data_IF_460049802744
#
_entry.id   IF_460049802744
#
_cell.length_a   1.000
_cell.length_b   1.000
_cell.length_c   1.000
_cell.angle_alpha   90.00
_cell.angle_beta   90.00
_cell.angle_gamma   90.00
#
_symmetry.space_group_name_H-M   'P 1'
#
loop_
_entity.id
_entity.type
_entity.pdbx_description
1 polymer ?
#
# COMPACT_ATOMS: atom_id res chain seq x y z
N UNK A 1 51.98 24.37 41.30
CA UNK A 1 51.63 25.14 40.18
C UNK A 1 51.25 24.26 38.81
N UNK A 2 52.50 23.24 38.80
CA UNK A 2 51.83 22.57 37.59
C UNK A 2 51.15 20.96 37.60
N UNK A 3 50.52 20.76 38.84
CA UNK A 3 49.38 19.82 39.23
C UNK A 3 48.32 20.75 39.04
N UNK A 4 48.25 21.64 39.50
CA UNK A 4 46.91 22.28 39.24
C UNK A 4 46.63 22.71 37.59
N UNK A 5 47.60 23.09 36.40
CA UNK A 5 47.34 23.00 35.07
C UNK A 5 46.89 21.70 34.69
N UNK A 6 47.81 20.64 35.33
CA UNK A 6 47.20 18.94 35.02
C UNK A 6 45.80 18.62 35.16
N UNK A 7 45.49 19.23 36.60
CA UNK A 7 43.90 18.61 36.58
C UNK A 7 42.72 18.94 36.17
N UNK A 8 43.11 20.66 35.43
CA UNK A 8 42.40 21.42 34.42
C UNK A 8 42.16 20.66 33.43
N UNK A 9 43.08 20.41 32.82
CA UNK A 9 43.67 19.68 31.44
C UNK A 9 42.58 18.71 31.17
N UNK A 10 43.18 17.36 32.46
CA UNK A 10 42.34 16.67 32.41
C UNK A 10 40.62 16.76 32.43
N UNK A 11 40.27 17.63 33.19
CA UNK A 11 38.98 17.91 33.28
C UNK A 11 38.52 18.25 32.08
N UNK A 12 38.82 19.30 31.57
CA UNK A 12 38.47 19.62 29.91
C UNK A 12 38.37 18.34 29.26
N UNK A 13 39.62 17.76 28.93
CA UNK A 13 38.73 16.47 27.94
C UNK A 13 38.13 15.58 28.51
N UNK A 14 37.87 15.07 29.56
CA UNK A 14 36.85 14.64 30.30
C UNK A 14 35.28 14.97 29.86
N UNK A 15 35.23 16.31 30.22
CA UNK A 15 33.97 17.46 30.08
C UNK A 15 33.49 17.45 28.62
N UNK A 16 34.69 17.13 27.74
CA UNK A 16 34.32 16.67 26.25
C UNK A 16 33.83 15.64 25.31
N UNK A 17 34.56 14.82 26.31
CA UNK A 17 34.06 13.26 25.98
C UNK A 17 32.74 13.21 26.53
N UNK A 18 32.54 13.37 27.29
CA UNK A 18 31.02 13.18 27.96
C UNK A 18 30.06 14.13 26.79
N UNK A 19 30.22 15.46 26.34
CA UNK A 19 29.21 15.98 25.73
C UNK A 19 29.36 15.47 24.27
N UNK A 20 30.71 14.76 23.55
CA UNK A 20 30.70 14.15 22.13
C UNK A 20 29.76 13.07 22.59
N UNK A 21 29.83 11.96 24.00
CA UNK A 21 28.79 11.24 23.63
C UNK A 21 27.63 11.70 24.26
N UNK A 22 27.04 12.12 24.91
CA UNK A 22 25.93 12.66 24.82
C UNK A 22 25.38 13.43 23.39
N UNK A 23 25.94 13.82 22.32
CA UNK A 23 25.92 14.12 21.60
C UNK A 23 25.18 13.29 20.30
N UNK A 24 26.24 11.93 20.65
CA UNK A 24 25.94 11.00 19.72
C UNK A 24 24.86 10.34 19.68
N UNK A 25 24.67 10.04 20.80
CA UNK A 25 23.44 9.03 21.64
C UNK A 25 22.21 9.89 21.35
N UNK A 26 22.18 11.29 21.36
CA UNK A 26 21.04 12.32 20.75
C UNK A 26 20.99 11.63 19.47
N UNK A 27 21.79 12.32 18.51
CA UNK A 27 21.84 11.88 16.76
C UNK A 27 21.07 10.67 16.83
N UNK A 28 22.08 9.28 17.36
CA UNK A 28 20.98 7.85 17.11
C UNK A 28 19.88 7.95 17.34
N UNK A 29 19.02 8.75 18.29
CA UNK A 29 17.86 8.22 18.64
C UNK A 29 16.95 9.35 18.13
N UNK A 30 17.23 10.41 17.39
CA UNK A 30 16.53 11.10 16.71
C UNK A 30 16.61 10.30 15.11
N UNK A 31 17.43 9.64 14.88
CA UNK A 31 17.46 8.75 13.66
C UNK A 31 16.95 7.92 13.35
N UNK A 32 16.73 7.37 14.69
CA UNK A 32 15.82 6.00 15.44
C UNK A 32 14.14 6.75 14.92
N UNK A 33 13.94 7.67 15.74
CA UNK A 33 12.66 8.50 15.48
C UNK A 33 12.49 8.74 14.19
N UNK A 34 13.28 9.19 13.20
CA UNK A 34 12.68 9.82 11.86
C UNK A 34 12.98 8.15 11.06
N UNK A 35 13.43 7.36 11.17
CA UNK A 35 13.24 5.93 10.67
C UNK A 35 11.62 5.20 10.75
N UNK A 36 11.47 5.71 12.00
CA UNK A 36 10.20 4.94 12.85
C UNK A 36 9.42 5.51 11.82
N UNK A 37 9.26 7.04 11.89
CA UNK A 37 8.22 7.86 11.54
C UNK A 37 8.42 7.40 10.01
N UNK A 38 8.90 7.73 9.04
CA UNK A 38 8.93 7.61 7.60
C UNK A 38 8.44 5.73 7.42
N UNK A 39 9.07 4.66 8.13
CA UNK A 39 8.37 3.69 8.07
C UNK A 39 6.57 3.69 8.60
N UNK A 40 6.34 4.34 9.22
CA UNK A 40 4.56 4.48 9.54
C UNK A 40 4.30 5.27 8.09
N UNK A 41 4.65 6.39 8.06
CA UNK A 41 4.24 6.87 6.58
C UNK A 41 4.07 6.24 5.56
N UNK A 42 5.36 5.40 4.95
CA UNK A 42 4.89 4.41 4.11
C UNK A 42 3.72 3.79 4.26
N UNK A 43 3.56 2.79 5.60
CA UNK A 43 2.67 1.83 5.46
C UNK A 43 1.39 2.33 5.54
N UNK A 44 1.27 3.75 6.42
CA UNK A 44 -0.31 4.43 5.71
C UNK A 44 -0.16 4.73 4.22
N UNK A 45 0.83 5.02 3.38
CA UNK A 45 1.02 5.42 2.37
C UNK A 45 0.22 4.09 1.18
N UNK A 46 0.97 2.38 1.79
CA UNK A 46 0.27 1.44 1.41
C UNK A 46 -1.00 0.90 1.26
N UNK A 47 -1.65 1.39 2.42
CA UNK A 47 -2.68 1.21 2.71
C UNK A 47 -3.99 1.70 1.97
N UNK A 48 -3.45 3.21 1.99
CA UNK A 48 -4.55 4.06 1.15
C UNK A 48 -4.21 3.81 -0.81
N UNK A 49 -3.38 3.43 -0.68
CA UNK A 49 -2.95 2.48 -2.25
C UNK A 49 -3.83 1.57 -2.34
N UNK A 50 -3.61 0.66 -1.47
CA UNK A 50 -4.46 -0.60 -1.43
C UNK A 50 -5.89 -0.20 -1.22
N UNK A 51 -6.90 0.67 -0.42
CA UNK A 51 -7.48 0.56 -0.15
C UNK A 51 -8.48 1.52 -1.39
N UNK A 52 -7.85 2.41 -2.51
CA UNK A 52 -8.42 3.10 -3.35
C UNK A 52 -8.52 2.46 -4.93
N UNK A 53 -7.16 1.23 -4.89
CA UNK A 53 -8.08 0.15 -5.71
C UNK A 53 -8.80 -0.98 -5.43
N UNK A 54 -8.87 -0.88 -4.08
CA UNK A 54 -9.88 -2.01 -3.76
C UNK A 54 -11.57 -1.26 -4.22
N UNK A 55 -11.40 -0.28 -3.66
CA UNK A 55 -12.68 0.71 -3.72
C UNK A 55 -12.72 0.88 -5.21
N UNK A 56 -11.91 0.96 -6.31
CA UNK A 56 -12.31 0.84 -7.67
C UNK A 56 -12.58 -0.34 -8.21
N UNK A 57 -11.61 -1.71 -7.79
CA UNK A 57 -12.60 -3.05 -8.19
C UNK A 57 -14.01 -2.72 -7.69
N UNK A 58 -14.51 -2.71 -6.42
CA UNK A 58 -15.14 -2.69 -6.08
C UNK A 58 -16.64 -1.79 -6.62
N UNK A 59 -16.55 -1.04 -7.57
CA UNK A 59 -16.73 0.25 -8.13
C UNK A 59 -16.67 -0.64 -10.00
N UNK A 60 -16.33 -1.39 -10.24
CA UNK A 60 -16.13 -2.11 -11.29
C UNK A 60 -17.32 -3.51 -11.23
N UNK A 61 -17.27 -3.75 -10.05
CA UNK A 61 -18.38 -5.02 -9.38
C UNK A 61 -19.38 -4.79 -9.46
N UNK A 62 -20.10 -3.59 -9.19
CA UNK A 62 -21.21 -2.88 -9.12
C UNK A 62 -21.84 -2.55 -9.97
N UNK A 63 -20.98 -1.76 -11.15
CA UNK A 63 -21.40 -1.10 -12.03
C UNK A 63 -22.07 -2.44 -13.39
N UNK A 64 -21.60 -3.98 -13.01
CA UNK A 64 -22.01 -5.28 -13.78
C UNK A 64 -23.33 -4.94 -13.31
N UNK A 65 -24.36 -4.86 -12.12
CA UNK A 65 -25.69 -5.23 -12.01
C UNK A 65 -26.58 -4.19 -12.96
N UNK A 66 -26.17 -2.79 -13.60
CA UNK A 66 -26.77 -2.02 -13.79
C UNK A 66 -26.64 -2.05 -15.32
N UNK A 67 -25.46 -2.91 -16.06
CA UNK A 67 -25.81 -3.19 -17.32
C UNK A 67 -25.95 -4.22 -17.83
N UNK A 68 -26.24 -5.57 -17.07
CA UNK A 68 -27.13 -6.94 -17.40
C UNK A 68 -28.47 -6.25 -17.65
N UNK A 69 -29.18 -5.51 -16.55
CA UNK A 69 -30.52 -5.11 -16.68
C UNK A 69 -30.99 -4.06 -18.05
N UNK A 70 -30.13 -3.43 -18.88
CA UNK A 70 -29.76 -3.03 -19.72
C UNK A 70 -29.30 -2.97 -21.41
N UNK A 71 -28.46 -4.15 -21.65
CA UNK A 71 -27.77 -3.56 -22.54
C UNK A 71 -27.03 -5.15 -23.04
N UNK A 72 -27.03 -6.08 -22.06
CA UNK A 72 -26.41 -7.22 -22.25
C UNK A 72 -26.96 -8.71 -22.19
N UNK A 73 -27.33 -9.23 -22.51
CA UNK A 73 -27.44 -10.61 -22.02
C UNK A 73 -26.10 -11.44 -21.82
N UNK A 74 -25.86 -11.85 -20.33
CA UNK A 74 -24.58 -12.86 -20.45
C UNK A 74 -25.03 -14.09 -19.70
N UNK A 75 -24.80 -14.92 -20.67
CA UNK A 75 -25.35 -16.17 -20.53
C UNK A 75 -24.53 -16.87 -19.07
N UNK A 76 -23.56 -16.39 -18.62
CA UNK A 76 -23.06 -16.75 -17.38
C UNK A 76 -22.30 -15.53 -16.56
N UNK A 77 -23.33 -15.99 -15.48
CA UNK A 77 -22.87 -14.94 -13.69
C UNK A 77 -22.20 -14.75 -13.37
N UNK A 78 -21.10 -15.05 -14.20
CA UNK A 78 -19.35 -15.27 -13.53
C UNK A 78 -18.29 -14.39 -15.05
N UNK A 79 -19.12 -13.56 -16.06
CA UNK A 79 -18.66 -12.32 -16.53
C UNK A 79 -18.56 -11.45 -16.33
N UNK A 80 -17.96 -10.77 -16.06
CA UNK A 80 -17.85 -9.01 -15.52
C UNK A 80 -17.21 -8.55 -16.48
N UNK A 81 -18.05 -6.96 -16.74
CA UNK A 81 -17.54 -6.11 -17.79
C UNK A 81 -16.50 -4.90 -16.97
N UNK A 82 -16.12 -4.44 -17.71
CA UNK A 82 -14.87 -3.58 -17.36
C UNK A 82 -15.07 -2.26 -18.73
N UNK A 83 -15.35 -1.45 -18.79
CA UNK A 83 -15.04 -0.30 -19.41
C UNK A 83 -13.49 -0.02 -19.87
N UNK A 84 -13.44 0.71 -20.49
CA UNK A 84 -12.24 1.04 -21.46
C UNK A 84 -11.48 2.06 -20.19
N UNK A 85 -12.35 2.88 -19.57
CA UNK A 85 -11.75 4.13 -18.72
C UNK A 85 -11.42 3.45 -17.64
N UNK A 86 -12.11 2.23 -17.00
CA UNK A 86 -11.78 1.57 -16.00
C UNK A 86 -10.58 0.85 -16.06
N UNK A 87 -10.21 0.06 -17.18
CA UNK A 87 -9.32 -0.78 -17.46
C UNK A 87 -7.92 0.36 -17.44
N UNK A 88 -8.12 1.29 -18.38
CA UNK A 88 -6.79 2.38 -18.33
C UNK A 88 -6.53 2.80 -16.81
N UNK A 89 -7.52 3.23 -16.09
CA UNK A 89 -7.34 3.80 -14.98
C UNK A 89 -6.73 2.55 -13.90
N UNK A 90 -7.18 1.44 -14.00
CA UNK A 90 -6.13 0.05 -13.04
C UNK A 90 -5.25 0.05 -13.65
N UNK A 91 -4.79 0.48 -14.72
CA UNK A 91 -3.74 -0.07 -15.56
C UNK A 91 -2.56 1.36 -14.90
N UNK A 92 -3.16 2.13 -15.05
CA UNK A 92 -2.42 3.49 -14.39
C UNK A 92 -2.06 3.56 -13.05
N UNK A 93 -3.20 3.53 -12.66
CA UNK A 93 -3.06 3.20 -11.02
C UNK A 93 -2.26 2.42 -10.59
N UNK A 94 -1.89 1.20 -11.02
CA UNK A 94 -0.91 -0.01 -10.63
C UNK A 94 0.49 1.11 -11.10
N UNK A 95 0.28 1.02 -12.45
CA UNK A 95 1.61 1.07 -12.58
C UNK A 95 2.74 2.73 -11.80
N UNK A 96 1.66 3.39 -11.20
CA UNK A 96 1.84 4.62 -10.52
C UNK A 96 2.63 4.39 -9.40
N UNK A 97 1.30 3.58 -8.61
CA UNK A 97 1.92 2.97 -6.92
C UNK A 97 2.92 1.62 -7.05
N UNK A 98 3.10 1.23 -8.17
CA UNK A 98 4.05 0.12 -8.18
C UNK A 98 5.11 -0.44 -6.95
N UNK A 99 5.33 0.87 -6.30
CA UNK A 99 6.08 1.30 -5.05
C UNK A 99 5.30 0.31 -3.61
N UNK A 100 4.46 1.20 -3.73
CA UNK A 100 3.50 0.48 -2.36
C UNK A 100 2.84 -0.73 -2.59
N UNK A 101 2.42 -1.14 -3.84
CA UNK A 101 2.15 -2.88 -4.52
C UNK A 101 2.54 -3.70 -4.15
N UNK A 102 2.65 -4.44 -3.53
CA UNK A 102 3.11 -6.14 -3.76
C UNK A 102 3.14 -6.67 -4.98
N UNK A 103 4.64 -7.04 -5.22
CA UNK A 103 4.80 -7.72 -6.66
C UNK A 103 3.59 -8.89 -7.03
N UNK A 104 3.24 -9.47 -5.99
CA UNK A 104 2.52 -9.93 -6.18
C UNK A 104 0.99 -9.97 -6.91
N UNK A 105 0.13 -8.54 -6.28
CA UNK A 105 -1.01 -7.94 -6.45
C UNK A 105 -0.56 -7.93 -7.91
N UNK A 106 0.45 -6.98 -8.19
CA UNK A 106 0.64 -6.45 -10.06
C UNK A 106 0.96 -7.52 -10.78
N UNK A 107 1.20 -8.83 -10.33
CA UNK A 107 1.01 -9.83 -11.00
C UNK A 107 -0.46 -10.74 -11.22
N UNK A 108 -1.06 -10.61 -10.11
CA UNK A 108 -1.99 -11.09 -10.31
C UNK A 108 -3.20 -10.46 -11.36
N UNK A 109 -2.64 -8.64 -10.82
CA UNK A 109 -3.83 -8.04 -11.78
C UNK A 109 -3.47 -8.30 -13.34
N UNK A 110 -2.01 -8.41 -13.54
CA UNK A 110 -1.48 -8.18 -15.29
C UNK A 110 -1.74 -9.48 -16.05
N UNK A 111 -1.77 -10.95 -14.43
CA UNK A 111 -1.70 -12.54 -15.93
C UNK A 111 -3.50 -12.48 -15.51
N UNK A 112 -4.41 -11.83 -14.79
CA UNK A 112 -5.83 -12.18 -14.38
C UNK A 112 -6.69 -11.50 -14.97
N UNK A 113 -6.61 -10.03 -15.00
CA UNK A 113 -7.17 -9.25 -15.55
C UNK A 113 -6.51 -8.34 -17.54
N UNK A 114 -5.73 -8.72 -16.87
CA UNK A 114 -5.06 -7.67 -18.88
C UNK A 114 -4.63 -8.81 -19.62
N UNK A 115 -4.63 -10.07 -19.15
CA UNK A 115 -4.18 -11.14 -20.20
C UNK A 115 -5.80 -11.98 -20.67
N UNK A 116 -6.48 -11.78 -19.98
CA UNK A 116 -7.88 -12.53 -20.66
C UNK A 116 -8.54 -11.99 -21.82
N UNK A 117 -9.07 -13.23 -22.64
CA UNK A 117 -9.30 -12.96 -24.28
C UNK A 117 -10.83 -12.18 -23.89
N UNK A 118 -11.05 -10.81 -24.50
CA UNK A 118 -11.94 -10.40 -24.42
C UNK A 118 -13.30 -11.68 -25.17
N UNK A 119 -14.68 -11.53 -24.54
CA UNK A 119 -15.39 -12.68 -25.06
C UNK A 119 -15.97 -11.69 -26.03
N UNK A 120 -16.58 -10.59 -26.16
CA UNK A 120 -16.81 -9.85 -26.99
C UNK A 120 -16.33 -9.50 -28.76
N UNK A 121 -17.08 -9.15 -29.69
CA UNK A 121 -16.55 -8.72 -30.55
C UNK A 121 -15.43 -7.40 -30.62
N UNK A 122 -14.70 -7.27 -31.90
CA UNK A 122 -14.59 -5.63 -31.71
C UNK A 122 -15.79 -4.36 -32.13
N UNK A 123 -16.35 -4.96 -32.61
CA UNK A 123 -17.88 -4.21 -32.96
C UNK A 123 -18.71 -4.10 -31.86
N UNK A 124 -18.55 -5.02 -30.80
CA UNK A 124 -19.24 -4.79 -29.47
C UNK A 124 -18.50 -4.08 -28.58
N UNK A 125 -17.23 -4.85 -28.50
CA UNK A 125 -16.40 -3.77 -27.28
C UNK A 125 -16.37 -2.12 -27.94
N UNK A 126 -16.36 -1.65 -28.95
CA UNK A 126 -16.32 -0.63 -29.40
C UNK A 126 -18.07 0.20 -28.74
N UNK A 127 -18.86 -0.65 -29.41
CA UNK A 127 -20.62 -0.20 -29.30
C UNK A 127 -20.61 -0.08 -27.50
N UNK A 128 -20.36 -1.08 -26.88
CA UNK A 128 -20.36 -0.77 -25.16
C UNK A 128 -19.03 -0.16 -24.74
N UNK A 129 -17.61 0.49 -25.44
CA UNK A 129 -16.95 1.35 -24.23
C UNK A 129 -15.92 0.70 -23.53
N UNK A 130 -16.36 -1.13 -23.46
CA UNK A 130 -15.59 -1.96 -22.56
C UNK A 130 -14.88 -3.32 -23.05
N UNK A 131 -14.86 -3.95 -22.14
CA UNK A 131 -14.34 -5.47 -22.43
C UNK A 131 -15.31 -6.27 -20.92
N UNK A 132 -15.14 -7.51 -21.83
CA UNK A 132 -16.02 -8.40 -21.34
C UNK A 132 -15.01 -9.52 -21.06
N UNK A 133 -14.52 -10.05 -19.46
CA UNK A 133 -13.89 -11.41 -19.25
C UNK A 133 -14.75 -12.55 -18.97
N UNK A 134 -14.34 -13.34 -18.85
CA UNK A 134 -15.27 -15.17 -18.94
C UNK A 134 -14.99 -15.10 -17.41
N UNK A 135 -15.63 -15.28 -16.50
CA UNK A 135 -15.45 -15.76 -15.19
C UNK A 135 -14.31 -14.77 -14.55
N UNK A 136 -14.65 -13.71 -14.93
CA UNK A 136 -14.24 -12.36 -14.73
C UNK A 136 -14.53 -11.93 -13.41
N UNK A 137 -16.01 -12.42 -13.03
CA UNK A 137 -16.56 -11.60 -11.53
C UNK A 137 -15.90 -12.31 -10.49
N UNK A 138 -15.43 -13.72 -10.72
CA UNK A 138 -14.56 -14.37 -9.58
C UNK A 138 -13.52 -14.13 -9.24
N UNK A 139 -13.18 -13.66 -10.25
CA UNK A 139 -11.64 -13.36 -10.22
C UNK A 139 -11.31 -11.91 -9.03
N UNK A 140 -12.01 -10.77 -10.22
CA UNK A 140 -12.36 -9.65 -9.14
C UNK A 140 -12.58 -9.78 -7.74
N UNK A 141 -13.59 -10.24 -7.55
CA UNK A 141 -14.00 -10.64 -6.07
C UNK A 141 -12.87 -11.54 -5.23
N UNK A 142 -12.28 -12.48 -5.47
CA UNK A 142 -10.79 -13.28 -5.09
C UNK A 142 -9.99 -11.72 -4.57
N UNK A 143 -9.56 -11.15 -6.05
CA UNK A 143 -8.62 -9.74 -6.10
C UNK A 143 -9.30 -9.56 -4.88
N UNK A 144 -10.39 -8.64 -4.86
CA UNK A 144 -10.93 -7.63 -3.83
C UNK A 144 -10.78 -8.31 -2.19
N UNK A 145 -10.77 -9.67 -2.01
CA UNK A 145 -10.48 -10.26 -0.70
C UNK A 145 -9.27 -9.85 -0.11
N UNK A 146 -8.51 -10.51 -1.52
CA UNK A 146 -6.92 -10.21 -1.20
C UNK A 146 -6.23 -8.69 -0.85
N UNK A 147 -6.97 -8.07 -1.23
CA UNK A 147 -6.23 -6.68 -0.80
C UNK A 147 -7.09 -6.09 0.28
N UNK A 148 -8.16 -6.82 1.22
CA UNK A 148 -8.69 -6.74 2.35
C UNK A 148 -7.87 -7.28 3.10
N UNK A 149 -7.39 -8.39 2.96
CA UNK A 149 -6.59 -9.23 3.94
C UNK A 149 -5.27 -8.23 4.29
N UNK A 150 -4.71 -7.75 3.14
CA UNK A 150 -3.65 -7.22 3.31
C UNK A 150 -3.70 -6.17 3.61
N UNK A 151 -4.73 -5.35 3.71
CA UNK A 151 -4.81 -3.76 4.05
C UNK A 151 -5.42 -4.68 5.97
N UNK A 152 -5.75 -5.13 5.76
CA UNK A 152 -5.84 -5.75 7.61
C UNK A 152 -4.60 -6.04 8.33
N UNK A 153 -3.65 -7.11 7.74
CA UNK A 153 -2.70 -7.22 8.12
C UNK A 153 -1.20 -6.10 8.37
N UNK A 154 -1.82 -5.14 7.28
CA UNK A 154 -0.73 -3.92 7.34
C UNK A 154 -1.00 -2.51 8.63
N UNK A 155 -2.82 -2.67 8.86
CA UNK A 155 -3.48 -2.23 10.51
C UNK A 155 -3.03 -2.85 11.23
N UNK A 156 -2.70 -4.42 11.65
CA UNK A 156 -2.44 -4.74 12.51
C UNK A 156 -0.90 -4.43 13.00
N UNK A 157 -0.12 -4.62 11.89
CA UNK A 157 1.44 -3.85 11.90
C UNK A 157 1.52 -2.78 12.40
N UNK A 158 0.73 -1.57 12.11
CA UNK A 158 0.60 -0.17 12.36
C UNK A 158 0.27 0.02 14.11
N UNK A 159 -0.47 -0.94 14.27
CA UNK A 159 -1.29 -1.05 16.16
C UNK A 159 0.50 -1.25 16.77
N UNK A 160 0.81 -2.80 16.56
CA UNK A 160 1.87 -3.10 17.08
C UNK A 160 2.66 -1.95 17.15
N UNK A 161 3.34 -0.99 16.29
CA UNK A 161 4.65 -0.44 16.10
C UNK A 161 3.90 0.82 16.97
N UNK A 162 2.78 1.29 17.10
CA UNK A 162 2.28 2.29 18.14
C UNK A 162 1.95 2.08 19.70
N UNK A 163 1.29 0.48 20.12
CA UNK A 163 1.63 -0.15 21.19
C UNK A 163 2.75 -0.12 21.66
N UNK A 164 3.80 -0.44 20.99
CA UNK A 164 5.43 -0.35 21.69
C UNK A 164 5.64 0.94 21.89
N UNK A 165 5.12 2.40 22.02
CA UNK A 165 5.42 3.11 22.65
C UNK A 165 4.77 3.95 23.76
N UNK A 166 3.44 3.21 23.93
CA UNK A 166 2.86 3.47 24.69
C UNK A 166 3.17 2.66 26.09
N UNK A 167 3.99 1.74 25.79
CA UNK A 167 4.31 0.72 27.03
C UNK A 167 5.47 1.54 27.80
N UNK A 168 6.81 2.10 26.72
CA UNK A 168 7.47 2.69 27.38
C UNK A 168 7.47 3.80 28.13
N UNK A 169 5.95 4.37 28.22
CA UNK A 169 5.56 5.34 28.62
C UNK A 169 4.70 5.19 30.28
N UNK A 170 3.96 3.78 30.14
CA UNK A 170 3.38 3.12 31.13
C UNK A 170 4.44 2.60 32.39
N UNK A 171 5.63 2.56 32.12
CA UNK A 171 6.50 1.75 33.02
C UNK A 171 7.31 3.11 33.75
N UNK A 172 6.50 3.78 34.39
CA UNK A 172 7.19 4.54 35.21
C UNK A 172 6.15 4.80 36.70
#
# INVERSE_FOLDING_TARGET
MLSVALAGLVGVIVGAAIVSIAFYLQLRYQEKKELRRRNLENRVREIEVLNELNKKVNEILQKRNVLLEKYVSFDAFDDCYITIDDFVYLQTYTSQNNFYLPNYILEQFFKNISHRKVVLSPEETVKIGGYTYKGGRVILENFSEELIEMITEKKIQIKQLTNDQVDFFSAK
#
